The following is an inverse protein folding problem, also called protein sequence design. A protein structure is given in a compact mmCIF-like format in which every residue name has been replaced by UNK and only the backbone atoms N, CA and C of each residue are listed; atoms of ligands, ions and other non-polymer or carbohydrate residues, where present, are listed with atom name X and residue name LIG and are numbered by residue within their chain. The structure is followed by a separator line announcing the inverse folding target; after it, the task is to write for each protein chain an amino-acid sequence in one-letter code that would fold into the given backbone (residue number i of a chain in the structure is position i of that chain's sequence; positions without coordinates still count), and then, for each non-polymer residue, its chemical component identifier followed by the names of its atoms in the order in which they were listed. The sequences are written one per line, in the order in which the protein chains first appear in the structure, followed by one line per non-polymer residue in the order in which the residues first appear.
data_IF_726976527714
#
_entry.id   IF_726976527714
#
_cell.length_a   1.000
_cell.length_b   1.000
_cell.length_c   1.000
_cell.angle_alpha   90.00
_cell.angle_beta   90.00
_cell.angle_gamma   90.00
#
_symmetry.space_group_name_H-M   'P 1'
#
loop_
_entity.id
_entity.type
_entity.pdbx_description
1 polymer ?
#
# COMPACT_ATOMS: atom_id res chain seq x y z
N UNK A 1 -10.33 44.38 -10.07
CA UNK A 1 -10.37 43.07 -11.04
C UNK A 1 -10.81 42.02 -9.90
N UNK A 2 -12.01 41.44 -10.31
CA UNK A 2 -12.28 40.32 -9.64
C UNK A 2 -11.55 39.25 -10.19
N UNK A 3 -10.95 38.43 -9.17
CA UNK A 3 -10.15 37.09 -9.27
C UNK A 3 -11.43 36.22 -8.88
N UNK A 4 -12.37 35.51 -10.19
CA UNK A 4 -13.34 34.75 -10.02
C UNK A 4 -12.21 33.39 -9.64
N UNK A 5 -12.58 33.26 -8.32
CA UNK A 5 -12.04 31.84 -7.53
C UNK A 5 -13.31 30.60 -8.63
N UNK A 6 -12.64 30.25 -8.85
CA UNK A 6 -12.91 28.88 -10.00
C UNK A 6 -13.34 27.96 -8.71
N UNK A 7 -14.39 27.88 -8.19
CA UNK A 7 -14.71 26.70 -7.66
C UNK A 7 -14.51 25.62 -8.21
N UNK A 8 -13.99 25.08 -8.05
CA UNK A 8 -13.76 23.56 -9.00
C UNK A 8 -14.76 23.04 -8.17
N UNK A 9 -15.65 21.96 -8.81
CA UNK A 9 -16.58 21.12 -8.65
C UNK A 9 -15.99 20.04 -8.13
N UNK A 10 -15.88 19.74 -7.03
CA UNK A 10 -15.07 18.28 -6.46
C UNK A 10 -16.00 17.13 -6.61
N UNK A 11 -15.92 16.42 -7.38
CA UNK A 11 -16.59 15.54 -7.57
C UNK A 11 -17.12 14.40 -6.25
N UNK A 12 -18.03 14.62 -5.31
CA UNK A 12 -18.57 14.04 -4.75
C UNK A 12 -19.72 12.81 -4.78
N UNK A 13 -19.68 11.93 -4.32
CA UNK A 13 -21.00 10.98 -3.56
C UNK A 13 -21.82 11.76 -3.12
N UNK A 14 -23.46 10.88 -3.19
CA UNK A 14 -24.10 12.07 -2.26
C UNK A 14 -24.24 12.03 -1.15
N UNK A 15 -24.73 12.99 -0.19
CA UNK A 15 -23.80 13.22 0.97
C UNK A 15 -23.98 12.46 1.83
N UNK A 16 -24.86 11.24 2.48
CA UNK A 16 -25.03 10.19 3.04
C UNK A 16 -23.63 9.22 2.77
N UNK A 17 -24.03 8.68 1.72
CA UNK A 17 -23.21 7.69 1.24
C UNK A 17 -21.45 8.53 1.32
N UNK A 18 -21.49 9.47 0.72
CA UNK A 18 -20.01 10.27 0.75
C UNK A 18 -19.58 10.18 2.63
N UNK A 19 -20.63 10.02 3.49
CA UNK A 19 -20.02 10.50 4.74
C UNK A 19 -19.44 8.99 5.12
N UNK A 20 -20.34 7.99 5.11
CA UNK A 20 -19.99 6.14 5.18
C UNK A 20 -18.59 5.82 4.73
N UNK A 21 -18.59 6.32 3.15
CA UNK A 21 -17.16 5.99 2.67
C UNK A 21 -15.97 6.68 3.18
N UNK A 22 -16.20 7.76 3.39
CA UNK A 22 -15.19 8.79 3.70
C UNK A 22 -14.81 7.88 5.44
N UNK A 23 -15.83 8.11 5.93
CA UNK A 23 -15.67 6.80 7.51
C UNK A 23 -14.99 5.91 7.47
N UNK A 24 -15.43 4.70 6.29
CA UNK A 24 -14.80 3.77 6.00
C UNK A 24 -13.30 3.86 5.83
N UNK A 25 -13.21 4.73 4.95
CA UNK A 25 -11.36 5.18 4.88
C UNK A 25 -11.04 5.41 5.83
N UNK A 26 -10.83 6.27 6.45
CA UNK A 26 -10.36 6.89 7.74
C UNK A 26 -10.18 5.06 8.72
N UNK A 27 -11.24 4.42 8.99
CA UNK A 27 -11.15 3.11 9.41
C UNK A 27 -9.78 2.52 9.00
N UNK A 28 -9.50 2.47 7.58
CA UNK A 28 -8.96 1.29 7.01
C UNK A 28 -7.38 2.01 6.87
N UNK A 29 -7.33 3.63 7.07
CA UNK A 29 -6.44 4.29 6.99
C UNK A 29 -5.27 4.24 8.45
N UNK A 30 -6.64 4.05 9.58
CA UNK A 30 -6.31 3.41 11.36
C UNK A 30 -5.83 2.14 11.00
N UNK A 31 -5.89 1.66 10.32
CA UNK A 31 -5.93 -0.18 10.10
C UNK A 31 -6.71 -0.75 10.72
N UNK A 32 -8.02 -0.51 11.19
CA UNK A 32 -9.08 -0.85 12.14
C UNK A 32 -10.19 -1.63 10.70
N UNK A 33 -9.43 -2.80 10.00
CA UNK A 33 -9.94 -3.72 8.81
C UNK A 33 -11.14 -4.12 9.66
N UNK A 34 -11.71 -4.42 10.47
CA UNK A 34 -13.31 -5.13 10.71
C UNK A 34 -13.93 -4.17 11.31
N UNK A 35 -13.53 -2.71 11.67
CA UNK A 35 -14.98 -1.93 11.39
C UNK A 35 -14.83 -1.00 10.05
N UNK A 36 -13.74 -0.99 9.44
CA UNK A 36 -14.29 -0.81 8.13
C UNK A 36 -14.85 -1.53 7.45
N UNK A 37 -14.61 -2.84 7.06
CA UNK A 37 -16.07 -3.50 6.43
C UNK A 37 -17.25 -3.94 7.37
N UNK A 38 -17.39 -3.44 8.63
CA UNK A 38 -18.75 -3.70 9.25
C UNK A 38 -19.53 -1.95 8.51
N UNK A 39 -18.56 -0.93 8.31
CA UNK A 39 -19.42 -0.14 7.78
C UNK A 39 -19.49 -0.36 6.10
N UNK A 40 -18.90 -0.69 5.51
CA UNK A 40 -19.06 -0.77 4.61
C UNK A 40 -19.95 -1.81 4.12
N UNK A 41 -20.45 -3.10 5.19
CA UNK A 41 -22.06 -3.86 5.06
C UNK A 41 -23.52 -3.18 5.15
N UNK A 42 -22.78 -1.78 5.93
CA UNK A 42 -24.07 -1.04 6.26
C UNK A 42 -23.72 -0.37 5.08
N UNK A 43 -22.99 0.32 3.50
CA UNK A 43 -23.22 0.36 3.04
C UNK A 43 -23.93 -0.12 1.58
N UNK A 44 -23.56 -1.44 1.25
CA UNK A 44 -24.03 -2.42 0.97
C UNK A 44 -25.58 -2.55 1.21
N UNK A 45 -26.09 -2.86 2.10
CA UNK A 45 -27.20 -2.41 3.09
C UNK A 45 -28.34 -1.44 2.48
N UNK A 46 -28.05 -0.37 2.81
CA UNK A 46 -28.53 0.84 2.29
C UNK A 46 -28.23 1.56 1.02
N UNK A 47 -27.47 1.18 0.45
CA UNK A 47 -27.07 1.35 -1.07
C UNK A 47 -26.93 0.08 -2.00
N UNK A 48 -27.80 -0.84 -2.18
CA UNK A 48 -27.16 -2.51 -2.60
C UNK A 48 -27.46 -2.48 -3.75
N UNK A 49 -27.59 -0.89 -4.88
CA UNK A 49 -27.75 -0.89 -6.20
C UNK A 49 -26.22 0.06 -6.62
N UNK A 50 -26.01 0.28 -5.56
CA UNK A 50 -24.54 1.38 -5.48
C UNK A 50 -22.97 0.61 -5.87
N UNK A 51 -22.08 0.57 -6.06
CA UNK A 51 -20.86 -0.27 -6.37
C UNK A 51 -20.02 -0.20 -4.82
N UNK A 52 -20.26 1.02 -4.44
CA UNK A 52 -19.03 1.81 -3.08
C UNK A 52 -19.03 0.34 -2.18
N UNK A 53 -20.55 0.36 -1.88
CA UNK A 53 -20.14 -0.60 -0.33
C UNK A 53 -19.38 -2.10 -1.14
N UNK A 54 -19.43 -2.55 -1.92
CA UNK A 54 -18.79 -4.02 -2.29
C UNK A 54 -17.19 -3.38 -2.89
N UNK A 55 -17.10 -2.02 -3.64
CA UNK A 55 -15.48 -2.13 -3.75
C UNK A 55 -15.06 -1.71 -2.95
N UNK A 56 -15.31 -0.63 -1.93
CA UNK A 56 -14.59 -0.80 -0.61
C UNK A 56 -14.56 -1.79 0.55
N UNK A 57 -15.14 -2.94 0.44
CA UNK A 57 -14.98 -3.94 1.14
C UNK A 57 -14.46 -4.60 0.06
N UNK A 58 -14.00 -5.47 -0.77
CA UNK A 58 -13.06 -5.43 -1.74
C UNK A 58 -11.53 -4.69 -1.01
N UNK A 59 -11.56 -3.63 -1.22
CA UNK A 59 -10.36 -2.84 -1.14
C UNK A 59 -10.03 -2.73 0.74
N UNK A 60 -10.85 -3.12 1.84
CA UNK A 60 -10.32 -3.46 3.16
C UNK A 60 -9.75 -4.40 2.99
N UNK A 61 -10.26 -5.86 2.05
CA UNK A 61 -9.41 -7.12 1.82
C UNK A 61 -8.46 -6.75 1.30
N UNK A 62 -8.32 -6.40 0.28
CA UNK A 62 -6.66 -6.05 -0.16
C UNK A 62 -5.73 -4.99 0.81
N UNK A 63 -6.22 -4.18 1.65
CA UNK A 63 -5.75 -3.22 2.50
C UNK A 63 -5.14 -4.24 4.03
N UNK A 64 -5.84 -5.34 4.06
CA UNK A 64 -5.80 -6.30 5.27
C UNK A 64 -4.26 -7.25 4.53
N UNK A 65 -4.64 -7.77 3.39
CA UNK A 65 -3.72 -8.26 2.77
C UNK A 65 -2.51 -7.89 2.75
N UNK A 66 -2.52 -6.37 1.89
CA UNK A 66 -0.78 -5.90 2.35
C UNK A 66 -0.19 -5.59 3.11
N UNK A 67 -1.17 -5.30 4.55
CA UNK A 67 -0.57 -5.11 5.65
C UNK A 67 0.37 -6.21 6.50
N UNK A 68 -0.80 -7.16 6.16
CA UNK A 68 -0.27 -8.87 6.84
C UNK A 68 0.07 -9.82 6.09
N UNK A 69 0.29 -9.53 5.12
CA UNK A 69 0.76 -10.49 3.90
C UNK A 69 0.42 -11.82 3.97
N UNK A 70 -1.18 -11.82 4.18
CA UNK A 70 -1.93 -12.77 4.35
C UNK A 70 -3.10 -13.17 3.13
N UNK A 71 -3.09 -14.33 2.77
CA UNK A 71 -3.36 -15.00 1.46
C UNK A 71 -5.22 -14.11 1.45
N UNK A 72 -5.98 -13.30 0.43
CA UNK A 72 -7.13 -13.02 0.25
C UNK A 72 -8.88 -14.04 0.03
N UNK A 73 -9.61 -14.20 0.54
CA UNK A 73 -10.68 -15.38 0.18
C UNK A 73 -10.93 -14.72 -1.01
N UNK A 74 -10.26 -15.57 -1.87
CA UNK A 74 -10.71 -15.14 -3.51
C UNK A 74 -11.97 -15.36 -3.63
N UNK A 75 -12.98 -16.44 -3.06
CA UNK A 75 -14.50 -16.29 -3.85
C UNK A 75 -15.01 -15.44 -3.63
N UNK A 76 -14.78 -14.48 -2.25
CA UNK A 76 -15.84 -13.81 -1.47
C UNK A 76 -14.75 -12.06 -2.41
N UNK A 77 -13.95 -12.12 -2.70
CA UNK A 77 -13.25 -11.28 -3.33
C UNK A 77 -13.72 -10.64 -4.52
N UNK A 78 -13.99 -12.10 -5.31
CA UNK A 78 -14.38 -12.17 -6.84
C UNK A 78 -15.79 -11.57 -7.14
N UNK A 79 -16.84 -11.87 -6.02
CA UNK A 79 -18.42 -12.03 -5.58
C UNK A 79 -18.00 -10.55 -5.42
N UNK A 80 -17.64 -10.25 -4.75
CA UNK A 80 -17.43 -8.30 -4.22
C UNK A 80 -17.09 -7.35 -5.48
N UNK A 81 -16.17 -8.06 -6.40
CA UNK A 81 -15.95 -7.18 -7.20
C UNK A 81 -16.97 -7.18 -8.29
N UNK A 82 -17.36 -8.94 -8.52
CA UNK A 82 -18.61 -9.15 -9.76
C UNK A 82 -19.45 -7.92 -9.61
N UNK A 83 -20.43 -7.96 -8.43
CA UNK A 83 -21.25 -7.51 -7.76
C UNK A 83 -20.93 -5.80 -8.01
N UNK A 84 -20.05 -5.42 -7.66
CA UNK A 84 -19.49 -4.02 -7.44
C UNK A 84 -19.50 -3.66 -9.34
N UNK A 85 -19.27 -4.38 -9.91
CA UNK A 85 -18.88 -4.14 -11.37
C UNK A 85 -20.41 -3.62 -11.88
N UNK A 86 -21.10 -4.89 -11.39
CA UNK A 86 -22.28 -4.72 -12.54
C UNK A 86 -23.56 -3.91 -12.26
N UNK A 87 -23.10 -3.58 -10.38
CA UNK A 87 -23.70 -2.20 -10.35
C UNK A 87 -23.40 -0.81 -10.68
N UNK A 88 -22.21 -0.92 -11.46
CA UNK A 88 -20.67 0.35 -11.66
C UNK A 88 -21.55 0.82 -13.44
N UNK A 89 -21.84 -0.16 -13.54
CA UNK A 89 -22.30 -0.30 -15.22
C UNK A 89 -23.67 0.37 -15.36
N UNK A 90 -24.79 0.70 -14.01
CA UNK A 90 -26.13 0.95 -13.95
C UNK A 90 -25.78 2.44 -13.96
N UNK A 91 -24.86 3.15 -13.80
CA UNK A 91 -23.55 4.32 -13.00
C UNK A 91 -23.76 4.94 -14.12
N UNK A 92 -24.05 6.41 -14.46
CA UNK A 92 -23.75 7.47 -15.13
C UNK A 92 -22.34 7.70 -15.32
N UNK A 93 -21.53 8.46 -16.30
CA UNK A 93 -19.53 8.55 -15.94
C UNK A 93 -19.73 10.18 -15.46
N UNK A 94 -18.84 10.28 -14.49
CA UNK A 94 -17.81 9.44 -14.33
C UNK A 94 -17.67 8.62 -13.13
N UNK A 95 -18.81 8.60 -12.41
CA UNK A 95 -18.58 7.29 -11.36
C UNK A 95 -18.67 5.96 -11.60
N UNK A 96 -19.78 5.59 -12.60
CA UNK A 96 -20.02 4.64 -12.93
C UNK A 96 -19.03 4.06 -13.78
N UNK A 97 -17.81 4.64 -14.55
CA UNK A 97 -16.56 4.48 -15.17
C UNK A 97 -15.35 4.22 -13.88
N UNK A 98 -15.25 5.14 -13.42
CA UNK A 98 -14.47 5.21 -12.14
C UNK A 98 -14.59 3.77 -11.38
N UNK A 99 -16.02 3.54 -10.87
CA UNK A 99 -15.70 2.11 -10.26
C UNK A 99 -15.50 0.85 -10.89
N UNK A 100 -16.18 0.80 -12.27
CA UNK A 100 -15.99 -0.26 -13.08
C UNK A 100 -14.42 0.08 -13.21
N UNK A 101 -13.47 0.58 -13.36
CA UNK A 101 -11.80 0.53 -13.41
C UNK A 101 -11.19 0.30 -12.19
N UNK A 102 -11.92 0.80 -10.86
CA UNK A 102 -11.27 0.55 -9.71
C UNK A 102 -11.63 -1.04 -9.45
N UNK A 103 -12.89 -2.02 -10.31
CA UNK A 103 -13.16 -2.98 -9.83
C UNK A 103 -12.00 -4.21 -10.51
N UNK A 104 -11.57 -3.25 -11.93
CA UNK A 104 -10.62 -3.95 -13.17
C UNK A 104 -9.19 -4.08 -12.29
N UNK A 105 -9.01 -2.72 -11.35
CA UNK A 105 -7.55 -2.45 -11.43
C UNK A 105 -7.53 -3.38 -9.73
N UNK A 106 -8.46 -3.56 -9.20
CA UNK A 106 -7.75 -4.61 -7.87
C UNK A 106 -7.98 -6.06 -8.44
N UNK A 107 -8.81 -6.90 -9.76
CA UNK A 107 -8.98 -7.73 -9.81
C UNK A 107 -6.86 -8.35 -10.63
N UNK A 108 -6.73 -6.79 -11.10
CA UNK A 108 -5.32 -6.50 -11.66
C UNK A 108 -4.18 -7.01 -11.20
N UNK A 109 -4.26 -6.32 -10.06
CA UNK A 109 -3.59 -6.67 -8.59
C UNK A 109 -3.37 -7.75 -7.71
N UNK A 110 -4.64 -8.48 -7.72
CA UNK A 110 -4.14 -9.92 -7.03
C UNK A 110 -3.91 -11.00 -8.54
N UNK A 111 -4.40 -11.23 -9.63
CA UNK A 111 -3.95 -11.25 -10.73
C UNK A 111 -2.90 -11.87 -10.47
N UNK A 112 -1.95 -10.65 -10.59
CA UNK A 112 -0.41 -10.11 -10.43
C UNK A 112 0.27 -11.01 -9.34
N UNK A 113 -0.27 -10.88 -8.18
CA UNK A 113 0.15 -11.58 -6.90
C UNK A 113 0.27 -13.12 -6.97
N UNK A 114 -0.47 -14.15 -7.29
CA UNK A 114 -1.10 -15.29 -7.56
C UNK A 114 -0.30 -15.85 -8.81
N UNK A 115 0.34 -14.85 -10.11
CA UNK A 115 1.49 -15.58 -11.27
C UNK A 115 0.09 -15.25 -11.93
N UNK A 116 -0.35 -15.04 -12.10
CA UNK A 116 -1.49 -14.83 -13.13
C UNK A 116 -1.29 -13.22 -14.18
N UNK A 117 0.12 -13.23 -14.57
CA UNK A 117 0.36 -11.86 -15.50
C UNK A 117 -0.13 -11.78 -16.42
N UNK A 118 -0.46 -12.51 -17.29
CA UNK A 118 -1.14 -12.50 -18.38
C UNK A 118 -2.67 -11.54 -18.43
N UNK A 119 -3.22 -12.11 -17.47
CA UNK A 119 -4.81 -11.94 -16.77
C UNK A 119 -4.67 -10.38 -16.47
N UNK A 120 -3.38 -10.21 -15.26
CA UNK A 120 -3.47 -8.61 -14.74
C UNK A 120 -3.13 -7.89 -15.77
N UNK A 121 -2.29 -8.23 -16.43
CA UNK A 121 -1.70 -6.93 -17.72
C UNK A 121 -2.91 -6.90 -18.41
N UNK A 122 -3.69 -7.49 -18.61
CA UNK A 122 -5.26 -7.38 -19.57
C UNK A 122 -6.43 -6.45 -18.40
N UNK A 123 -6.47 -6.84 -17.28
CA UNK A 123 -7.05 -5.93 -16.28
C UNK A 123 -6.48 -4.66 -15.90
N UNK A 124 -5.21 -4.54 -15.82
CA UNK A 124 -4.36 -3.50 -15.93
C UNK A 124 -5.05 -2.04 -17.08
N UNK A 125 -4.63 -2.70 -18.28
CA UNK A 125 -4.98 -2.34 -19.32
C UNK A 125 -6.65 -1.53 -19.40
N UNK A 126 -7.83 -2.81 -19.02
CA UNK A 126 -8.85 -1.96 -18.90
C UNK A 126 -9.44 -0.97 -18.21
N UNK A 127 -8.73 -1.52 -17.07
CA UNK A 127 -8.98 -0.55 -15.49
C UNK A 127 -8.26 1.17 -16.07
N UNK A 128 -7.08 1.09 -16.51
CA UNK A 128 -6.28 2.12 -17.22
C UNK A 128 -7.02 3.26 -18.47
N UNK A 129 -7.63 2.46 -19.11
CA UNK A 129 -8.51 2.75 -20.30
C UNK A 129 -9.81 3.62 -19.48
N UNK A 130 -10.62 2.80 -18.92
CA UNK A 130 -11.78 3.77 -17.65
C UNK A 130 -11.20 5.11 -17.22
N UNK A 131 -9.91 5.12 -16.30
CA UNK A 131 -9.76 6.13 -15.98
C UNK A 131 -9.27 7.16 -17.16
N UNK A 132 -8.76 7.03 -18.23
CA UNK A 132 -8.08 8.28 -19.13
C UNK A 132 -9.86 8.34 -19.57
N UNK A 133 -10.95 7.55 -19.97
CA UNK A 133 -12.06 8.15 -20.83
C UNK A 133 -12.26 9.12 -19.44
N UNK A 134 -12.71 8.54 -18.48
CA UNK A 134 -12.79 10.58 -17.04
C UNK A 134 -12.24 11.09 -17.24
N UNK A 135 -10.76 11.48 -17.12
CA UNK A 135 -9.84 12.61 -17.48
C UNK A 135 -10.27 13.13 -18.67
N UNK A 136 -9.97 12.45 -19.57
CA UNK A 136 -10.31 13.47 -21.15
C UNK A 136 -11.70 13.92 -21.17
N UNK A 137 -12.73 13.64 -20.59
CA UNK A 137 -14.30 14.33 -20.64
C UNK A 137 -14.11 15.44 -19.55
N UNK A 138 -13.52 15.00 -18.01
CA UNK A 138 -13.37 15.73 -16.93
C UNK A 138 -12.02 15.69 -16.04
N UNK A 139 -11.32 16.59 -16.19
CA UNK A 139 -9.81 16.65 -15.70
C UNK A 139 -9.78 16.88 -14.22
N UNK A 140 -11.34 17.17 -14.21
CA UNK A 140 -11.34 17.51 -12.18
C UNK A 140 -11.69 16.37 -11.90
N UNK A 141 -11.98 15.09 -11.96
CA UNK A 141 -12.01 13.90 -11.51
C UNK A 141 -10.72 13.49 -11.57
N UNK A 142 -10.33 14.06 -9.82
CA UNK A 142 -8.81 13.94 -9.44
C UNK A 142 -8.54 12.62 -8.62
N UNK A 143 -9.77 11.74 -8.21
CA UNK A 143 -9.82 10.15 -7.86
C UNK A 143 -9.25 9.17 -8.48
N UNK A 144 -9.33 9.30 -10.23
CA UNK A 144 -9.09 8.93 -11.09
C UNK A 144 -7.61 9.11 -11.24
N UNK A 145 -6.90 9.96 -11.06
CA UNK A 145 -5.39 10.27 -11.12
C UNK A 145 -4.54 8.92 -10.66
N UNK A 146 -5.26 8.55 -9.74
CA UNK A 146 -4.46 7.35 -8.31
C UNK A 146 -3.91 6.07 -9.42
N UNK A 147 -5.01 5.59 -10.11
CA UNK A 147 -5.77 4.46 -11.01
C UNK A 147 -4.38 4.74 -12.27
N UNK A 148 -4.38 5.49 -12.87
CA UNK A 148 -3.66 5.53 -13.84
C UNK A 148 -2.19 6.22 -13.97
N UNK A 149 -1.90 7.09 -12.84
CA UNK A 149 -0.68 7.09 -12.33
C UNK A 149 0.30 6.09 -11.93
N UNK A 150 -0.64 5.20 -11.21
CA UNK A 150 -0.19 3.50 -10.62
C UNK A 150 0.11 2.85 -11.97
N UNK A 151 -0.98 2.56 -12.79
CA UNK A 151 -0.77 1.82 -14.11
C UNK A 151 0.80 2.28 -15.17
N UNK A 152 0.91 3.54 -15.28
CA UNK A 152 2.23 4.00 -16.26
C UNK A 152 2.90 4.16 -15.78
N UNK A 153 3.34 4.19 -13.90
CA UNK A 153 4.92 3.92 -13.60
C UNK A 153 4.80 1.94 -13.33
N UNK A 154 4.05 1.73 -12.99
CA UNK A 154 4.69 -0.25 -13.01
C UNK A 154 4.59 -0.71 -14.42
N UNK A 155 3.59 -0.36 -15.24
CA UNK A 155 3.73 -0.35 -16.64
C UNK A 155 5.23 -0.41 -17.52
N UNK A 156 5.60 0.67 -17.04
CA UNK A 156 6.98 1.48 -18.03
C UNK A 156 7.95 0.51 -16.96
N UNK A 157 8.09 0.53 -15.72
CA UNK A 157 8.83 -0.36 -14.51
C UNK A 157 9.06 -1.64 -14.83
N UNK A 158 7.86 -2.36 -14.99
CA UNK A 158 7.54 -3.80 -15.63
C UNK A 158 8.55 -3.98 -17.34
N UNK A 159 8.30 -3.30 -18.16
CA UNK A 159 8.63 -3.19 -19.49
C UNK A 159 9.86 -2.67 -19.94
N UNK A 160 10.77 -2.14 -18.56
CA UNK A 160 11.99 -1.38 -18.88
C UNK A 160 12.68 -2.57 -19.50
N UNK A 161 12.70 -3.48 -19.76
CA UNK A 161 13.81 -4.11 -20.26
C UNK A 161 13.28 -4.23 -21.91
N UNK A 162 12.31 -4.37 -22.21
CA UNK A 162 11.53 -3.74 -23.17
C UNK A 162 12.16 -1.85 -24.10
N UNK A 163 12.81 -1.38 -23.38
CA UNK A 163 12.87 0.28 -23.81
C UNK A 163 13.78 0.24 -25.09
N UNK A 164 14.62 -0.65 -25.51
CA UNK A 164 15.14 -0.36 -26.58
C UNK A 164 14.13 -0.52 -28.05
N UNK A 165 12.80 -1.01 -27.79
CA UNK A 165 12.03 -1.13 -29.14
C UNK A 165 11.16 0.18 -28.97
N UNK A 166 11.42 0.72 -30.01
CA UNK A 166 10.70 2.26 -30.62
C UNK A 166 9.22 2.13 -30.02
N UNK A 167 8.28 1.16 -29.52
CA UNK A 167 6.95 1.67 -29.24
C UNK A 167 7.22 1.56 -28.07
N UNK A 168 7.94 1.31 -27.16
CA UNK A 168 7.46 1.15 -25.43
C UNK A 168 8.46 2.27 -24.93
N UNK A 169 6.70 2.81 -24.37
CA UNK A 169 7.03 4.29 -23.99
C UNK A 169 7.72 4.24 -22.43
N UNK A 170 8.53 5.31 -21.54
CA UNK A 170 8.95 5.66 -20.11
C UNK A 170 8.16 6.68 -19.82
N UNK A 171 6.42 5.60 -19.26
CA UNK A 171 5.51 7.27 -18.54
C UNK A 171 6.25 7.03 -17.34
N UNK A 172 6.95 6.58 -16.47
CA UNK A 172 7.02 6.94 -15.06
C UNK A 172 7.14 8.23 -14.76
N UNK A 173 7.49 8.72 -15.32
CA UNK A 173 7.38 10.50 -14.57
C UNK A 173 6.29 11.47 -14.59
N UNK A 174 5.16 10.03 -15.52
CA UNK A 174 3.88 11.32 -15.73
C UNK A 174 3.29 10.64 -14.55
N UNK A 175 3.52 8.95 -14.38
CA UNK A 175 2.59 7.90 -13.26
C UNK A 175 2.89 8.92 -12.07
N UNK A 176 4.08 9.57 -11.79
CA UNK A 176 4.46 10.28 -10.55
C UNK A 176 3.71 11.28 -10.39
N UNK A 177 3.88 12.27 -11.95
CA UNK A 177 2.76 13.52 -12.09
C UNK A 177 1.47 13.14 -11.23
N UNK A 178 0.86 12.50 -11.80
CA UNK A 178 -0.35 11.87 -12.01
C UNK A 178 -0.81 11.56 -10.22
N UNK A 179 0.11 10.97 -9.43
CA UNK A 179 0.14 10.54 -8.43
C UNK A 179 0.18 11.19 -7.10
N UNK A 180 0.44 12.58 -7.88
CA UNK A 180 0.71 13.75 -7.04
C UNK A 180 -0.44 14.20 -6.92
N UNK A 181 -0.87 14.57 -8.39
CA UNK A 181 -2.12 15.53 -8.40
C UNK A 181 -3.66 14.71 -7.57
N UNK A 182 -3.77 13.55 -7.25
CA UNK A 182 -3.82 12.32 -6.79
C UNK A 182 -3.98 13.03 -5.06
N UNK A 183 -2.61 12.53 -4.76
CA UNK A 183 -2.32 12.97 -3.35
C UNK A 183 -2.71 14.52 -2.85
N UNK A 184 -2.83 15.42 -3.95
CA UNK A 184 -3.22 16.48 -3.46
C UNK A 184 -4.63 16.91 -3.40
N UNK A 185 -5.34 16.52 -4.67
CA UNK A 185 -6.85 16.67 -5.12
C UNK A 185 -7.80 15.61 -4.74
N UNK A 186 -6.94 14.51 -4.54
CA UNK A 186 -8.31 13.69 -4.63
C UNK A 186 -9.63 13.57 -3.23
N UNK A 187 -10.41 13.38 -3.21
CA UNK A 187 -11.30 13.25 -2.38
C UNK A 187 -11.47 11.90 -1.18
N UNK A 188 -11.41 10.49 -2.38
CA UNK A 188 -11.44 9.52 -1.75
C UNK A 188 -9.55 8.83 -1.49
N UNK A 189 -9.44 8.96 -2.50
CA UNK A 189 -7.71 8.26 -2.96
C UNK A 189 -6.87 8.92 -2.72
N UNK A 190 -6.54 10.33 -1.76
CA UNK A 190 -5.64 10.93 -1.22
C UNK A 190 -4.42 9.59 -0.64
N UNK A 191 -4.66 9.18 0.42
CA UNK A 191 -3.59 8.43 1.28
C UNK A 191 -3.25 7.17 0.22
N UNK A 192 -4.58 6.76 -1.05
CA UNK A 192 -3.60 5.69 -1.92
C UNK A 192 -2.84 5.93 -2.70
N UNK A 193 -2.93 7.13 -3.15
CA UNK A 193 -2.05 8.06 -4.15
C UNK A 193 -0.46 8.39 -3.21
N UNK A 194 -0.78 8.97 -2.10
CA UNK A 194 0.46 8.59 -1.12
C UNK A 194 1.36 7.31 -0.99
N UNK A 195 0.90 6.59 -0.64
CA UNK A 195 1.37 4.86 -0.37
C UNK A 195 1.80 4.46 -1.74
N UNK A 196 1.06 5.00 -3.13
CA UNK A 196 1.90 4.55 -4.28
C UNK A 196 3.26 4.98 -4.09
N UNK A 197 3.19 6.46 -4.16
CA UNK A 197 4.22 7.07 -3.80
C UNK A 197 5.24 6.98 -3.58
N UNK A 198 5.50 6.54 -1.93
CA UNK A 198 6.34 6.23 -0.88
C UNK A 198 6.52 4.50 -1.85
N UNK A 199 5.84 4.00 -2.15
CA UNK A 199 6.32 2.65 -2.74
C UNK A 199 7.14 2.47 -4.10
N UNK A 200 6.76 3.80 -4.95
CA UNK A 200 7.63 4.26 -6.32
C UNK A 200 8.75 4.62 -5.53
N UNK A 201 8.96 5.73 -4.88
CA UNK A 201 9.91 5.89 -4.27
C UNK A 201 11.09 5.49 -3.42
N UNK A 202 10.44 4.17 -2.98
CA UNK A 202 11.01 3.45 -2.53
C UNK A 202 11.61 2.51 -3.91
N UNK A 203 11.21 2.12 -4.55
CA UNK A 203 11.46 1.22 -5.66
C UNK A 203 12.37 1.83 -6.68
N UNK A 204 12.51 3.08 -7.37
CA UNK A 204 13.10 4.28 -7.63
C UNK A 204 14.48 4.63 -6.98
N UNK A 205 14.71 4.18 -5.72
CA UNK A 205 15.70 4.68 -4.79
C UNK A 205 15.67 5.99 -4.32
N UNK A 206 14.88 6.25 -5.01
CA UNK A 206 14.71 8.26 -4.57
C UNK A 206 13.68 8.52 -2.85
N UNK A 207 14.81 7.85 -2.00
CA UNK A 207 14.71 7.49 -0.77
C UNK A 207 14.47 9.20 0.09
N UNK A 208 14.61 10.18 -0.34
CA UNK A 208 14.05 11.73 0.26
C UNK A 208 12.77 12.04 -0.24
N UNK A 209 12.22 11.55 -1.39
CA UNK A 209 10.73 11.62 -1.70
C UNK A 209 10.01 10.99 -1.03
N UNK A 210 10.34 9.25 -0.79
CA UNK A 210 9.76 8.39 0.09
C UNK A 210 9.44 8.93 1.90
N UNK A 211 10.84 9.42 1.97
CA UNK A 211 10.63 9.71 3.65
C UNK A 211 10.03 11.00 3.32
N UNK A 212 9.96 12.38 2.70
CA UNK A 212 9.05 13.37 2.71
C UNK A 212 7.72 12.88 3.13
N UNK A 213 7.11 12.14 1.97
CA UNK A 213 5.63 11.60 1.57
C UNK A 213 4.98 10.86 2.78
N UNK A 214 6.16 9.88 3.42
CA UNK A 214 6.01 9.00 4.70
C UNK A 214 5.50 10.30 5.89
N UNK A 215 6.29 11.21 6.21
CA UNK A 215 6.43 11.67 7.32
C UNK A 215 4.66 12.96 7.07
N UNK A 216 4.84 13.59 5.87
CA UNK A 216 3.50 13.91 5.82
C UNK A 216 2.39 13.31 6.29
N UNK A 217 2.34 12.16 5.64
CA UNK A 217 1.24 11.12 6.00
C UNK A 217 0.69 10.63 7.75
N UNK A 218 2.11 11.06 7.98
CA UNK A 218 1.96 10.37 10.01
C UNK A 218 1.69 11.22 10.31
N UNK A 219 1.68 12.28 10.29
CA UNK A 219 1.22 13.79 10.70
C UNK A 219 -0.36 13.57 11.23
N UNK A 220 -0.94 13.22 9.67
CA UNK A 220 -2.50 12.42 10.22
C UNK A 220 -3.03 10.77 10.34
N UNK A 221 -2.03 10.19 9.95
CA UNK A 221 -2.22 8.79 11.03
C UNK A 221 -1.11 8.14 11.36
N UNK A 222 -0.43 8.92 12.39
CA UNK A 222 0.92 8.40 13.07
C UNK A 222 1.51 6.98 13.78
N UNK A 223 0.13 6.12 13.40
CA UNK A 223 -0.07 4.51 13.64
C UNK A 223 -0.01 3.99 12.34
N UNK A 224 -0.30 4.44 11.28
CA UNK A 224 -0.19 3.66 10.17
C UNK A 224 0.78 2.78 9.89
N UNK A 225 0.70 1.58 9.49
CA UNK A 225 1.88 0.68 9.86
C UNK A 225 2.91 1.05 8.02
N UNK A 226 2.13 1.29 7.13
CA UNK A 226 2.81 1.19 5.89
C UNK A 226 3.39 2.49 5.69
N UNK A 227 3.02 3.77 5.93
CA UNK A 227 3.87 5.08 6.62
C UNK A 227 5.18 4.99 7.16
N UNK A 228 4.75 4.20 8.11
CA UNK A 228 6.07 3.93 9.34
C UNK A 228 6.80 2.75 8.47
N UNK A 229 6.40 2.15 7.95
CA UNK A 229 7.46 0.90 7.24
C UNK A 229 8.09 1.68 5.64
N UNK A 230 7.42 2.86 5.18
CA UNK A 230 8.30 3.89 4.22
C UNK A 230 9.14 4.72 4.79
N UNK A 231 8.75 5.44 5.69
CA UNK A 231 9.52 6.03 6.62
C UNK A 231 11.13 5.66 7.36
N UNK A 232 10.67 4.56 7.98
CA UNK A 232 11.94 3.28 8.69
C UNK A 232 12.93 2.84 7.19
N UNK A 233 12.28 2.59 6.13
CA UNK A 233 12.97 1.98 5.15
C UNK A 233 13.65 3.30 4.16
N UNK A 234 13.30 3.99 4.22
CA UNK A 234 13.65 4.98 3.75
C UNK A 234 14.82 6.30 4.02
N UNK A 235 14.99 6.46 5.56
CA UNK A 235 16.25 6.87 6.42
C UNK A 235 17.13 5.54 6.37
N UNK A 236 16.80 4.36 6.59
CA UNK A 236 17.98 3.14 6.55
C UNK A 236 18.64 3.30 5.17
N UNK A 237 17.85 3.48 4.40
CA UNK A 237 18.59 3.34 2.67
C UNK A 237 19.20 4.85 2.68
N UNK A 238 19.20 5.60 3.20
CA UNK A 238 19.78 6.96 3.30
C UNK A 238 21.30 6.62 4.02
N UNK A 239 21.26 5.62 5.04
CA UNK A 239 22.18 4.94 5.93
C UNK A 239 22.17 6.17 7.11
N UNK A 240 21.38 6.78 7.27
CA UNK A 240 20.80 7.46 8.35
C UNK A 240 20.27 6.72 9.75
N UNK A 241 21.21 6.14 9.75
CA UNK A 241 20.71 5.02 10.98
C UNK A 241 20.37 5.43 12.69
N UNK A 242 20.76 6.45 12.89
CA UNK A 242 20.57 7.57 14.11
C UNK A 242 18.83 8.10 14.24
N UNK A 243 18.16 8.00 13.02
CA UNK A 243 16.58 8.14 12.73
C UNK A 243 16.14 7.06 12.66
N UNK A 244 16.62 6.05 11.56
CA UNK A 244 16.15 4.85 11.46
C UNK A 244 16.09 3.95 12.59
N UNK A 245 16.91 4.28 13.52
CA UNK A 245 16.26 3.23 14.77
C UNK A 245 14.88 3.31 15.28
N UNK A 246 15.01 5.14 15.76
CA UNK A 246 13.45 5.11 16.80
C UNK A 246 12.67 5.15 15.84
N UNK A 247 12.35 5.08 13.82
CA UNK A 247 11.45 4.91 13.44
C UNK A 247 11.36 3.29 13.57
N UNK A 248 12.34 2.24 13.53
CA UNK A 248 11.74 0.97 13.50
C UNK A 248 11.53 0.84 15.00
N UNK A 249 12.00 1.39 16.29
CA UNK A 249 11.13 0.95 17.16
C UNK A 249 9.71 1.64 17.15
N UNK A 250 9.58 2.49 16.98
CA UNK A 250 7.85 2.90 16.61
C UNK A 250 7.24 2.01 15.81
N UNK A 251 7.38 1.86 14.27
CA UNK A 251 7.12 0.81 14.05
C UNK A 251 7.13 -0.43 14.51
N UNK A 252 7.82 -0.89 15.49
CA UNK A 252 7.86 -2.38 16.25
C UNK A 252 6.50 -2.48 16.91
N UNK A 253 6.75 -1.15 17.41
CA UNK A 253 5.65 -1.24 19.04
C UNK A 253 4.28 -1.92 17.94
N UNK A 254 4.10 -0.50 17.29
CA UNK A 254 2.50 -0.90 16.33
C UNK A 254 2.15 -1.73 16.09
N UNK A 255 3.40 -3.26 15.46
CA UNK A 255 3.34 -4.51 14.58
C UNK A 255 3.10 -5.11 15.96
N UNK A 256 3.79 -4.69 17.22
CA UNK A 256 3.34 -5.80 18.09
C UNK A 256 1.71 -5.82 18.73
N UNK A 257 0.89 -4.33 18.71
CA UNK A 257 0.10 -4.22 19.53
C UNK A 257 -0.39 -4.50 18.29
N UNK A 258 -0.73 -4.33 16.59
CA UNK A 258 -1.80 -5.12 15.33
C UNK A 258 -2.48 -6.52 15.89
N UNK A 259 -2.30 -7.29 16.49
CA UNK A 259 -2.58 -8.54 16.78
C UNK A 259 -2.45 -8.98 15.53
N UNK A 260 -1.46 -9.10 14.65
CA UNK A 260 -0.89 -9.50 13.36
C UNK A 260 -1.28 -11.35 13.58
N UNK A 261 -2.14 -12.37 12.27
CA UNK A 261 -2.00 -13.16 12.15
C UNK A 261 -0.86 -14.55 12.16
N UNK A 262 0.07 -13.51 12.29
CA UNK A 262 1.68 -14.40 12.08
C UNK A 262 2.50 -13.32 12.03
N UNK A 263 3.95 -13.45 13.03
CA UNK A 263 5.01 -13.13 13.34
C UNK A 263 5.89 -12.39 12.12
N UNK A 264 5.51 -12.47 10.41
CA UNK A 264 6.72 -12.41 10.03
C UNK A 264 7.10 -10.69 9.37
N UNK A 265 6.06 -9.88 10.03
CA UNK A 265 6.37 -8.14 9.89
C UNK A 265 7.48 -7.92 11.09
N UNK A 266 6.79 -8.63 12.27
CA UNK A 266 7.55 -8.15 13.36
C UNK A 266 9.49 -8.77 13.36
N UNK A 267 9.13 -10.22 12.84
CA UNK A 267 10.45 -10.35 12.28
C UNK A 267 11.21 -10.02 11.63
N UNK A 268 10.90 -9.17 10.48
CA UNK A 268 11.31 -8.90 9.61
C UNK A 268 12.02 -7.08 10.18
N UNK A 269 10.84 -6.25 10.83
CA UNK A 269 11.19 -5.13 11.26
C UNK A 269 11.88 -5.18 12.73
N UNK A 270 12.23 -6.27 13.03
CA UNK A 270 13.21 -6.46 14.31
C UNK A 270 14.73 -6.95 13.78
N UNK A 271 15.10 -7.48 12.71
CA UNK A 271 15.82 -7.70 11.70
C UNK A 271 16.63 -6.48 11.48
N UNK A 272 15.70 -5.81 10.55
CA UNK A 272 16.09 -4.44 10.01
C UNK A 272 16.79 -3.13 11.55
N UNK A 273 15.67 -3.24 12.44
CA UNK A 273 16.32 -2.46 13.95
C UNK A 273 17.65 -3.16 14.13
N UNK A 274 17.58 -3.99 14.21
CA UNK A 274 19.44 -4.84 14.81
C UNK A 274 20.55 -4.43 13.75
N UNK A 275 20.16 -4.05 12.27
CA UNK A 275 20.97 -4.05 11.40
C UNK A 275 21.11 -2.76 11.22
N UNK A 276 20.59 -1.44 11.74
CA UNK A 276 20.78 -0.35 11.55
C UNK A 276 21.55 -0.17 12.97
N UNK A 277 21.20 -0.89 14.67
CA UNK A 277 21.71 -0.34 15.40
C UNK A 277 23.27 -1.20 15.52
N UNK A 278 23.22 -2.57 14.63
CA UNK A 278 25.25 -2.76 14.41
C UNK A 278 25.79 -1.71 13.79
N UNK A 279 25.06 -0.76 12.35
CA UNK A 279 25.95 0.04 11.86
C UNK A 279 25.67 1.16 12.89
N UNK A 280 25.65 1.73 14.07
CA UNK A 280 25.56 3.03 14.66
C UNK A 280 26.36 2.11 15.95
N UNK A 281 27.03 1.01 16.64
CA UNK A 281 27.71 0.35 17.02
C UNK A 281 26.94 0.30 18.30
N UNK A 282 25.38 0.54 18.32
CA UNK A 282 25.01 0.18 19.24
C UNK A 282 24.03 -1.48 19.84
N UNK A 283 24.55 -1.85 20.71
CA UNK A 283 24.86 -2.72 21.03
C UNK A 283 23.40 -3.57 21.68
N UNK A 284 22.51 -2.38 22.29
CA UNK A 284 21.60 -1.86 23.16
C UNK A 284 20.34 -2.87 22.64
N UNK A 285 20.05 -4.10 23.83
CA UNK A 285 18.77 -5.18 22.98
C UNK A 285 18.97 -6.08 21.77
N UNK A 286 20.14 -5.67 21.25
CA UNK A 286 20.07 -6.19 19.94
C UNK A 286 20.13 -7.77 20.45
N UNK A 287 20.56 -8.45 21.09
CA UNK A 287 20.80 -9.57 21.54
C UNK A 287 18.81 -10.14 22.15
N UNK A 288 18.15 -9.33 22.65
CA UNK A 288 17.02 -9.35 23.19
C UNK A 288 16.27 -9.61 21.83
N UNK A 289 16.37 -8.92 20.84
CA UNK A 289 15.56 -8.90 19.57
C UNK A 289 16.13 -9.96 18.40
N UNK A 290 17.33 -10.45 18.00
CA UNK A 290 17.86 -11.23 17.65
C UNK A 290 17.37 -12.74 17.96
N UNK A 291 17.16 -13.19 19.83
CA UNK A 291 16.74 -14.60 20.63
C UNK A 291 14.79 -14.07 20.09
N UNK A 292 14.33 -12.88 20.37
CA UNK A 292 12.36 -12.81 19.87
C UNK A 292 11.96 -13.17 18.94
N UNK A 293 13.03 -13.06 17.61
CA UNK A 293 13.23 -13.02 16.29
C UNK A 293 13.26 -14.25 16.08
N UNK A 294 14.40 -15.32 16.53
CA UNK A 294 14.65 -16.52 16.25
C UNK A 294 13.48 -17.36 16.91
N UNK A 295 12.83 -17.02 17.97
CA UNK A 295 11.53 -18.04 18.91
C UNK A 295 10.41 -18.41 17.91
N UNK A 296 10.68 -17.21 16.69
CA UNK A 296 9.21 -17.48 15.75
C UNK A 296 9.56 -18.46 15.18
N UNK A 297 10.85 -19.20 14.76
CA UNK A 297 10.73 -19.97 14.16
C UNK A 297 9.84 -21.40 13.85
N UNK A 298 9.52 -21.37 14.90
CA UNK A 298 8.57 -22.77 15.27
C UNK A 298 6.95 -22.48 14.84
N UNK A 299 6.62 -20.97 14.07
CA UNK A 299 5.68 -20.45 14.15
C UNK A 299 5.45 -20.83 12.44
N UNK A 300 3.85 -21.08 12.31
CA UNK A 300 3.25 -21.22 11.01
C UNK A 300 3.06 -20.12 10.44
N UNK A 301 3.58 -20.21 8.79
CA UNK A 301 3.82 -18.74 7.89
C UNK A 301 2.82 -19.48 7.05
N UNK A 302 2.07 -18.46 6.43
CA UNK A 302 1.45 -18.73 4.99
C UNK A 302 2.47 -19.37 4.18
N UNK A 303 2.22 -19.82 2.48
CA UNK A 303 3.34 -20.47 1.84
C UNK A 303 4.18 -19.71 1.13
N UNK A 304 3.68 -18.53 0.43
CA UNK A 304 4.52 -17.60 0.46
C UNK A 304 5.51 -16.78 0.94
N UNK A 305 5.04 -16.72 2.66
CA UNK A 305 6.21 -16.22 3.23
C UNK A 305 7.27 -17.55 3.74
N UNK A 306 6.95 -18.72 3.66
CA UNK A 306 7.77 -19.56 4.45
C UNK A 306 9.28 -19.52 3.67
N UNK A 307 9.41 -19.70 2.44
CA UNK A 307 11.10 -19.46 2.32
C UNK A 307 11.54 -17.91 2.35
N UNK A 308 10.76 -16.88 2.63
CA UNK A 308 11.19 -15.11 3.31
C UNK A 308 11.18 -15.29 4.72
N UNK A 309 10.43 -16.34 5.04
CA UNK A 309 10.46 -16.18 6.96
C UNK A 309 12.36 -16.99 6.94
N UNK A 310 12.42 -18.48 6.47
CA UNK A 310 13.23 -18.87 6.48
C UNK A 310 14.52 -18.37 6.62
N UNK A 311 14.85 -17.32 5.51
CA UNK A 311 16.02 -16.61 4.88
C UNK A 311 16.12 -15.77 6.08
N UNK A 312 15.38 -15.02 6.63
CA UNK A 312 15.23 -13.89 7.58
C UNK A 312 15.94 -14.66 9.45
N UNK A 313 15.73 -16.06 9.49
CA UNK A 313 15.79 -16.64 10.36
C UNK A 313 17.58 -16.97 10.31
N UNK A 314 17.85 -17.82 9.09
CA UNK A 314 19.17 -17.83 9.05
C UNK A 314 20.17 -16.79 8.85
N UNK A 315 19.95 -14.91 8.24
CA UNK A 315 20.32 -14.20 8.57
C UNK A 315 20.53 -13.23 10.01
N UNK A 316 19.51 -13.61 10.95
CA UNK A 316 19.47 -13.51 11.98
C UNK A 316 20.38 -14.15 13.31
N UNK A 317 20.51 -15.66 12.53
CA UNK A 317 21.67 -16.52 13.42
C UNK A 317 22.93 -16.16 13.03
N UNK A 318 23.45 -15.94 11.61
CA UNK A 318 24.65 -15.17 10.96
C UNK A 318 24.85 -14.02 12.32
N UNK A 319 23.91 -13.03 11.83
CA UNK A 319 24.35 -11.93 13.00
C UNK A 319 24.67 -12.41 14.61
N UNK A 320 23.59 -12.88 14.76
CA UNK A 320 23.84 -13.58 16.56
C UNK A 320 25.08 -14.26 16.97
N UNK A 321 25.68 -15.10 16.05
CA UNK A 321 26.77 -15.73 15.94
C UNK A 321 28.22 -14.67 15.97
N UNK A 322 28.11 -14.00 14.90
CA UNK A 322 28.90 -12.76 15.14
C UNK A 322 29.32 -11.77 16.10
N UNK A 323 28.15 -11.66 16.91
CA UNK A 323 27.76 -10.66 18.13
C UNK A 323 28.85 -11.87 19.20
N UNK A 324 28.19 -12.98 19.40
CA UNK A 324 28.78 -13.56 20.71
C UNK A 324 30.28 -13.82 20.41
N UNK A 325 30.88 -13.98 19.06
CA UNK A 325 32.21 -14.07 18.88
C UNK A 325 32.69 -12.75 19.41
N UNK A 326 32.56 -11.53 18.98
CA UNK A 326 33.02 -10.15 19.23
C UNK A 326 32.71 -10.30 20.65
N UNK A 327 31.97 -10.53 21.30
CA UNK A 327 31.76 -10.61 22.96
C UNK A 327 33.08 -11.31 22.77
N UNK A 328 33.26 -12.58 22.68
CA UNK A 328 34.38 -13.76 23.11
C UNK A 328 35.43 -12.69 23.32
N UNK A 329 35.84 -12.32 22.09
CA UNK A 329 36.98 -11.56 22.11
C UNK A 329 37.34 -11.04 22.97
N UNK A 330 36.61 -10.08 23.01
CA UNK A 330 36.71 -8.68 24.34
C UNK A 330 37.01 -9.20 26.03
N UNK A 331 36.41 -10.09 26.09
CA UNK A 331 36.78 -10.46 27.23
C UNK A 331 37.96 -11.56 27.50
#
# INVERSE_FOLDING_TARGET
MFGAAISQAQWKLEPSLHTLVVSGIDFILKQEYERADSLFRVVTNCYPDHPAGYLYRAAVMQAYNMDFDVPIEQDKFDSLLMIGKSAAEKISLPWGGYFFGTADGYDAYERVQSGDWFGGVRKSMASASKFEEIIEKDSSFYDAYVGIGTYYYWRSRKTEFLRWLPFVKDDRELGIKMLIIGAEQSEYNRFAAISALIAIYLDSENYKQAEEWSKRSLNFYPENRIFLWGLATALDRQNRFAEAVPAYSNLLKNIVYSHAPHPYNEIVCRLNLVKSKIALNDTTNVFYHLKTLLSYETCSFPANLQSRAKAKFEEARKLLLKIEKQRAASK
#
